data_IF_322201663677
#
_entry.id   IF_322201663677
#
_cell.length_a   1.000
_cell.length_b   1.000
_cell.length_c   1.000
_cell.angle_alpha   90.00
_cell.angle_beta   90.00
_cell.angle_gamma   90.00
#
_symmetry.space_group_name_H-M   'P 1'
#
loop_
_entity.id
_entity.type
_entity.pdbx_description
1 polymer ?
#
# COMPACT_ATOMS: atom_id res chain seq x y z
N UNK A 1 52.07 -6.94 -29.88
CA UNK A 1 50.76 -5.99 -29.88
C UNK A 1 50.00 -5.93 -28.25
N UNK A 2 49.94 -6.85 -27.44
CA UNK A 2 49.36 -7.14 -26.12
C UNK A 2 50.62 -5.53 -25.43
N UNK A 3 51.40 -5.22 -25.63
CA UNK A 3 52.29 -4.14 -24.74
C UNK A 3 51.88 -2.79 -25.04
N UNK A 4 51.19 -2.93 -26.29
CA UNK A 4 50.67 -1.03 -26.60
C UNK A 4 49.27 -1.06 -26.50
N UNK A 5 48.55 -2.10 -26.63
CA UNK A 5 47.36 -2.08 -25.94
C UNK A 5 47.08 -1.97 -24.78
N UNK A 6 48.19 -2.38 -23.43
CA UNK A 6 48.04 -2.46 -22.38
C UNK A 6 49.09 -0.63 -21.90
N UNK A 7 49.35 -0.10 -22.91
CA UNK A 7 49.46 1.41 -22.69
C UNK A 7 48.44 2.31 -23.14
N UNK A 8 47.61 1.78 -23.99
CA UNK A 8 46.45 2.88 -24.80
C UNK A 8 45.64 2.88 -23.82
N UNK A 9 45.48 1.63 -23.09
CA UNK A 9 44.48 1.49 -21.40
C UNK A 9 44.27 1.73 -20.27
N UNK A 10 46.14 2.23 -19.92
CA UNK A 10 46.23 2.45 -19.26
C UNK A 10 46.66 4.14 -19.08
N UNK A 11 46.34 4.50 -20.52
CA UNK A 11 46.38 6.11 -20.89
C UNK A 11 44.75 6.54 -20.44
N UNK A 12 44.38 5.88 -20.90
CA UNK A 12 42.77 5.72 -20.93
C UNK A 12 41.78 5.64 -19.52
N UNK A 13 42.57 4.44 -18.59
CA UNK A 13 42.38 5.04 -17.26
C UNK A 13 42.81 6.30 -16.30
N UNK A 14 44.12 6.31 -16.90
CA UNK A 14 44.72 7.83 -15.89
C UNK A 14 43.70 9.18 -16.43
N UNK A 15 42.92 9.08 -17.45
CA UNK A 15 42.07 10.12 -17.90
C UNK A 15 40.57 10.03 -17.58
N UNK A 16 40.27 9.25 -17.20
CA UNK A 16 39.03 8.91 -16.15
C UNK A 16 39.37 9.50 -15.22
N UNK A 17 38.12 10.48 -14.61
CA UNK A 17 38.14 10.53 -12.88
C UNK A 17 38.01 10.18 -12.26
N UNK A 18 38.08 9.68 -11.40
CA UNK A 18 37.95 8.72 -10.40
C UNK A 18 36.05 9.29 -10.01
N UNK A 19 35.73 8.15 -9.19
CA UNK A 19 34.47 8.41 -8.57
C UNK A 19 34.32 9.37 -7.09
N UNK A 20 35.25 9.03 -6.03
CA UNK A 20 35.33 10.10 -5.45
C UNK A 20 35.66 11.74 -5.61
N UNK A 21 36.44 11.89 -7.13
CA UNK A 21 36.50 13.28 -7.53
C UNK A 21 35.14 13.69 -8.07
N UNK A 22 34.46 12.82 -8.76
CA UNK A 22 33.13 13.63 -9.41
C UNK A 22 32.37 13.50 -7.88
N UNK A 23 32.18 12.90 -7.19
CA UNK A 23 31.65 13.05 -6.08
C UNK A 23 31.73 14.48 -5.22
N UNK A 24 32.97 14.93 -5.52
CA UNK A 24 33.34 15.87 -4.46
C UNK A 24 32.72 17.47 -5.54
N UNK A 25 32.47 17.40 -6.83
CA UNK A 25 32.19 18.13 -7.72
C UNK A 25 30.81 18.51 -7.88
N UNK A 26 30.07 17.44 -7.97
CA UNK A 26 28.73 17.51 -7.65
C UNK A 26 27.68 17.88 -6.89
N UNK A 27 26.35 18.37 -7.19
CA UNK A 27 25.97 18.85 -5.81
C UNK A 27 25.02 17.78 -5.33
N UNK A 28 24.96 16.85 -5.61
CA UNK A 28 24.04 15.57 -5.25
C UNK A 28 24.94 14.62 -5.66
N UNK A 29 25.68 14.24 -4.68
CA UNK A 29 26.67 13.36 -4.59
C UNK A 29 26.11 11.70 -4.78
N UNK A 30 24.75 11.61 -4.00
CA UNK A 30 24.22 10.44 -3.77
C UNK A 30 23.82 9.77 -4.99
N UNK A 31 23.49 10.16 -6.59
CA UNK A 31 23.21 9.78 -7.46
C UNK A 31 24.08 9.54 -8.45
N UNK A 32 25.65 9.71 -7.70
CA UNK A 32 26.86 8.98 -8.74
C UNK A 32 26.90 7.63 -8.27
N UNK A 33 27.18 6.31 -9.35
CA UNK A 33 26.97 5.70 -9.33
C UNK A 33 28.84 5.05 -10.34
N UNK A 34 29.17 3.92 -9.79
CA UNK A 34 30.24 3.97 -10.19
C UNK A 34 30.60 3.99 -11.84
N UNK A 35 29.50 3.42 -12.53
CA UNK A 35 29.84 3.46 -14.42
C UNK A 35 29.93 4.99 -14.60
N UNK A 36 29.28 5.74 -14.05
CA UNK A 36 29.46 7.21 -14.34
C UNK A 36 30.71 7.96 -14.80
N UNK A 37 31.58 7.35 -14.02
CA UNK A 37 33.34 7.36 -14.56
C UNK A 37 33.46 7.19 -15.73
N UNK A 38 32.58 6.42 -16.68
CA UNK A 38 32.99 5.80 -17.78
C UNK A 38 32.34 6.24 -18.72
N UNK A 39 31.68 7.25 -18.39
CA UNK A 39 30.63 8.13 -19.35
C UNK A 39 31.89 9.25 -20.91
N UNK A 40 32.00 9.75 -21.21
CA UNK A 40 32.55 10.38 -22.43
C UNK A 40 32.28 11.89 -21.93
N UNK A 41 30.97 12.22 -20.69
CA UNK A 41 31.53 13.52 -19.99
C UNK A 41 30.91 12.92 -18.71
N UNK A 42 31.30 12.80 -17.99
CA UNK A 42 30.63 12.38 -16.69
C UNK A 42 30.59 13.40 -15.83
N UNK A 43 30.77 14.73 -15.67
CA UNK A 43 30.13 16.27 -14.92
C UNK A 43 28.98 15.84 -15.97
N UNK A 44 28.66 16.49 -16.95
CA UNK A 44 27.16 16.78 -17.32
C UNK A 44 25.95 15.51 -17.28
N UNK A 45 26.90 14.06 -17.61
CA UNK A 45 25.79 12.91 -17.29
C UNK A 45 25.22 13.17 -15.59
N UNK A 46 25.85 13.66 -14.68
CA UNK A 46 25.40 13.65 -13.60
C UNK A 46 24.57 14.53 -13.19
N UNK A 47 24.83 15.83 -13.87
CA UNK A 47 24.39 16.98 -14.05
C UNK A 47 22.59 16.71 -14.40
N UNK A 48 22.33 15.85 -15.25
CA UNK A 48 21.28 15.34 -15.98
C UNK A 48 20.70 14.76 -14.77
N UNK A 49 21.02 13.59 -14.35
CA UNK A 49 20.76 12.45 -13.44
C UNK A 49 20.25 13.68 -12.47
N UNK A 50 20.54 14.80 -12.09
CA UNK A 50 20.71 15.65 -11.07
C UNK A 50 19.38 16.53 -10.68
N UNK A 51 19.19 16.60 -12.32
CA UNK A 51 17.36 17.71 -12.73
C UNK A 51 16.91 17.49 -12.35
N UNK A 52 15.51 18.17 -11.81
CA UNK A 52 14.35 17.93 -11.00
C UNK A 52 13.33 17.06 -11.82
N UNK A 53 12.73 16.48 -11.20
CA UNK A 53 12.03 15.27 -11.94
C UNK A 53 12.39 14.42 -12.92
N UNK A 54 13.21 14.24 -12.81
CA UNK A 54 14.49 13.16 -13.79
C UNK A 54 14.08 11.81 -13.34
N UNK A 55 13.54 10.90 -13.80
CA UNK A 55 13.38 9.17 -13.30
C UNK A 55 14.79 8.68 -13.81
N UNK A 56 15.40 8.29 -13.41
CA UNK A 56 16.59 6.97 -13.25
C UNK A 56 16.63 6.14 -14.13
N UNK A 57 17.18 5.92 -14.56
CA UNK A 57 17.28 4.43 -15.73
C UNK A 57 17.13 2.96 -15.34
N UNK A 58 16.21 2.14 -15.67
CA UNK A 58 16.26 1.30 -14.81
C UNK A 58 16.97 -0.02 -14.36
N UNK A 59 17.62 -0.48 -13.78
CA UNK A 59 18.43 -1.08 -13.20
C UNK A 59 18.81 -2.01 -14.18
N UNK A 60 17.95 -2.72 -14.48
CA UNK A 60 18.05 -3.86 -15.98
C UNK A 60 19.08 -4.05 -16.68
N UNK A 61 18.93 -2.74 -17.57
CA UNK A 61 20.22 -2.43 -18.27
C UNK A 61 21.51 -2.75 -17.99
N UNK A 62 22.06 -2.59 -16.89
CA UNK A 62 23.35 -3.56 -15.91
C UNK A 62 23.55 -4.48 -16.12
N UNK A 63 22.52 -5.11 -15.96
CA UNK A 63 22.52 -6.91 -15.97
C UNK A 63 22.60 -7.13 -17.05
N UNK A 64 23.18 -6.76 -18.17
CA UNK A 64 23.41 -7.70 -19.26
C UNK A 64 23.10 -9.38 -19.42
N UNK A 65 23.46 -9.57 -18.13
CA UNK A 65 23.42 -11.51 -18.81
C UNK A 65 22.28 -12.19 -18.91
N UNK A 66 21.02 -11.51 -18.40
CA UNK A 66 19.37 -11.80 -18.73
C UNK A 66 18.87 -10.79 -19.31
N UNK A 67 17.55 -11.35 -19.66
CA UNK A 67 16.66 -11.00 -20.58
C UNK A 67 15.62 -10.36 -19.67
N UNK A 68 15.08 -9.55 -19.73
CA UNK A 68 14.44 -8.41 -18.20
C UNK A 68 13.55 -9.13 -17.64
N UNK A 69 12.55 -10.32 -17.85
CA UNK A 69 11.89 -10.77 -17.04
C UNK A 69 11.86 -12.36 -17.09
N UNK A 70 12.91 -12.86 -17.80
CA UNK A 70 13.94 -14.42 -18.01
C UNK A 70 14.06 -15.34 -16.29
N UNK A 71 13.63 -14.47 -15.19
CA UNK A 71 14.06 -14.84 -14.01
C UNK A 71 12.90 -15.37 -13.19
N UNK A 72 11.73 -15.06 -13.76
CA UNK A 72 10.27 -15.27 -12.81
C UNK A 72 10.00 -16.80 -14.26
N UNK A 73 10.44 -17.31 -14.59
CA UNK A 73 10.34 -19.06 -15.95
C UNK A 73 10.05 -20.10 -14.30
N UNK A 74 10.56 -19.90 -12.93
CA UNK A 74 9.99 -21.39 -12.36
C UNK A 74 8.81 -20.68 -10.78
N UNK A 75 8.14 -19.17 -10.53
CA UNK A 75 7.70 -18.51 -10.44
C UNK A 75 6.44 -18.66 -11.15
N UNK A 76 5.01 -18.96 -10.23
CA UNK A 76 3.84 -19.58 -10.66
C UNK A 76 3.16 -18.09 -10.26
N UNK A 77 2.57 -17.58 -11.34
CA UNK A 77 1.93 -16.17 -10.88
C UNK A 77 0.62 -16.41 -10.88
N UNK A 78 0.22 -15.63 -10.04
CA UNK A 78 -1.57 -16.21 -9.54
C UNK A 78 -2.45 -15.46 -10.90
N UNK A 79 -3.34 -16.31 -11.33
CA UNK A 79 -4.32 -15.77 -12.01
C UNK A 79 -4.97 -14.45 -11.70
N UNK A 80 -5.13 -13.52 -12.67
CA UNK A 80 -5.95 -12.26 -12.65
C UNK A 80 -7.03 -12.50 -12.10
N UNK A 81 -7.12 -11.80 -10.62
CA UNK A 81 -8.45 -11.25 -9.77
C UNK A 81 -9.43 -10.20 -10.01
N UNK A 82 -10.34 -10.37 -10.34
CA UNK A 82 -11.32 -9.16 -10.90
C UNK A 82 -11.49 -8.23 -9.53
N UNK A 83 -11.34 -7.33 -9.80
CA UNK A 83 -11.72 -5.84 -9.28
C UNK A 83 -12.93 -6.45 -8.44
N UNK A 84 -12.98 -5.69 -6.65
CA UNK A 84 -14.08 -6.30 -6.15
C UNK A 84 -15.71 -5.94 -6.27
N UNK A 85 -15.89 -4.43 -7.38
CA UNK A 85 -16.99 -4.45 -8.08
C UNK A 85 -17.14 -5.02 -8.62
N UNK A 86 -16.68 -5.32 -9.86
CA UNK A 86 -16.93 -6.62 -10.86
C UNK A 86 -17.23 -8.17 -10.59
N UNK A 87 -16.51 -8.15 -9.57
CA UNK A 87 -16.76 -9.70 -8.77
C UNK A 87 -17.65 -9.79 -8.40
N UNK A 88 -18.11 -8.61 -7.90
CA UNK A 88 -19.78 -8.46 -7.06
C UNK A 88 -21.10 -8.82 -7.96
N UNK A 89 -20.94 -8.69 -9.08
CA UNK A 89 -21.65 -8.97 -9.92
C UNK A 89 -21.97 -10.67 -10.43
N UNK A 90 -21.18 -11.03 -9.26
CA UNK A 90 -21.41 -12.71 -9.87
C UNK A 90 -20.49 -13.13 -11.10
N UNK A 91 -20.38 -12.67 -11.96
CA UNK A 91 -20.00 -12.96 -13.39
C UNK A 91 -18.80 -14.03 -13.54
N UNK A 92 -18.36 -14.07 -12.60
CA UNK A 92 -17.12 -15.20 -12.05
C UNK A 92 -17.58 -16.33 -11.98
N UNK A 93 -18.74 -16.22 -10.76
CA UNK A 93 -19.48 -18.20 -10.54
C UNK A 93 -20.20 -18.22 -11.57
N UNK A 94 -20.36 -17.49 -12.52
CA UNK A 94 -21.25 -17.86 -13.83
C UNK A 94 -20.43 -18.58 -14.88
N UNK A 95 -19.67 -17.56 -14.85
CA UNK A 95 -18.43 -18.52 -15.92
C UNK A 95 -17.83 -19.93 -15.92
N UNK A 96 -17.10 -19.88 -14.52
CA UNK A 96 -16.96 -20.90 -13.73
C UNK A 96 -17.89 -22.35 -13.87
N UNK A 97 -18.58 -22.22 -13.94
CA UNK A 97 -20.25 -23.15 -13.81
C UNK A 97 -20.31 -23.59 -14.76
N UNK A 98 -19.56 -22.81 -16.53
CA UNK A 98 -19.57 -23.02 -17.52
C UNK A 98 -18.36 -23.63 -17.99
N UNK A 99 -17.27 -23.33 -17.46
CA UNK A 99 -16.24 -24.29 -17.71
C UNK A 99 -16.41 -25.58 -17.42
N UNK A 100 -16.81 -26.06 -15.95
CA UNK A 100 -16.49 -26.90 -15.37
C UNK A 100 -18.00 -27.85 -15.94
N UNK A 101 -19.43 -27.32 -17.03
CA UNK A 101 -19.57 -27.78 -17.70
C UNK A 101 -19.16 -28.29 -18.91
N UNK A 102 -18.31 -27.89 -19.82
CA UNK A 102 -17.65 -28.14 -21.01
C UNK A 102 -16.89 -29.43 -21.28
N UNK A 103 -16.80 -29.91 -19.97
CA UNK A 103 -15.77 -31.13 -20.30
C UNK A 103 -15.95 -31.60 -20.97
N UNK A 104 -17.07 -32.65 -21.59
CA UNK A 104 -17.85 -33.34 -22.71
C UNK A 104 -17.99 -32.83 -23.97
N UNK A 105 -16.85 -33.05 -24.79
CA UNK A 105 -17.00 -33.14 -26.19
C UNK A 105 -17.88 -33.38 -26.87
N UNK A 106 -18.51 -34.52 -26.82
CA UNK A 106 -19.63 -35.60 -27.17
C UNK A 106 -21.01 -34.78 -26.89
N UNK A 107 -21.00 -34.08 -26.09
CA UNK A 107 -22.19 -32.77 -25.29
C UNK A 107 -22.04 -32.08 -26.19
N UNK A 108 -20.55 -30.81 -26.00
CA UNK A 108 -20.29 -29.93 -26.86
C UNK A 108 -20.93 -29.76 -28.94
N UNK A 109 -20.66 -30.96 -29.50
CA UNK A 109 -20.90 -31.19 -30.73
C UNK A 109 -22.57 -31.15 -31.35
N UNK A 110 -22.82 -31.59 -29.92
CA UNK A 110 -24.49 -32.22 -30.04
C UNK A 110 -25.38 -30.74 -29.44
N UNK A 111 -24.53 -30.20 -28.54
CA UNK A 111 -25.18 -28.63 -28.57
C UNK A 111 -25.39 -27.52 -29.32
N UNK A 112 -24.10 -27.96 -29.71
CA UNK A 112 -23.72 -26.80 -31.34
C UNK A 112 -24.20 -27.15 -32.41
N UNK A 113 -24.84 -28.24 -32.55
CA UNK A 113 -25.83 -28.75 -34.01
C UNK A 113 -27.18 -28.50 -33.78
N UNK A 114 -27.56 -28.97 -32.49
CA UNK A 114 -28.97 -29.28 -32.42
C UNK A 114 -29.81 -28.16 -32.38
N UNK A 115 -29.33 -27.05 -31.13
CA UNK A 115 -30.48 -26.08 -30.96
C UNK A 115 -29.21 -25.12 -29.86
N UNK A 116 -28.31 -23.86 -30.30
CA UNK A 116 -27.80 -23.15 -29.57
C UNK A 116 -28.84 -22.66 -28.41
N UNK A 117 -28.95 -23.02 -27.09
CA UNK A 117 -29.81 -22.30 -25.91
C UNK A 117 -29.05 -20.75 -25.83
N UNK A 118 -29.73 -20.19 -26.20
CA UNK A 118 -29.79 -18.78 -26.10
C UNK A 118 -29.63 -18.25 -24.79
N UNK A 119 -29.34 -16.93 -24.13
CA UNK A 119 -29.40 -16.42 -22.67
C UNK A 119 -28.80 -17.33 -21.39
N UNK A 120 -27.16 -17.93 -21.96
CA UNK A 120 -26.98 -18.39 -20.84
C UNK A 120 -25.70 -17.72 -19.97
N UNK A 121 -25.50 -16.22 -20.20
CA UNK A 121 -24.82 -15.89 -19.58
C UNK A 121 -25.39 -14.23 -19.46
N UNK A 122 -26.59 -14.07 -19.53
CA UNK A 122 -27.49 -13.01 -19.01
C UNK A 122 -27.19 -12.63 -17.49
N UNK A 123 -26.54 -11.46 -17.04
CA UNK A 123 -26.17 -10.93 -16.16
C UNK A 123 -27.48 -9.18 -16.65
N UNK A 124 -27.95 -8.93 -15.08
CA UNK A 124 -28.86 -7.71 -15.70
C UNK A 124 -28.07 -6.69 -15.56
N UNK A 125 -28.57 -5.97 -16.87
CA UNK A 125 -27.43 -4.19 -17.28
C UNK A 125 -27.93 -3.61 -15.90
N UNK A 126 -29.11 -3.88 -15.11
CA UNK A 126 -28.78 -2.84 -13.93
C UNK A 126 -27.61 -2.75 -12.93
N UNK A 127 -27.17 -4.22 -12.62
CA UNK A 127 -26.87 -4.82 -11.59
C UNK A 127 -24.86 -4.32 -12.34
N UNK A 128 -24.68 -4.67 -13.86
CA UNK A 128 -23.39 -3.80 -14.61
C UNK A 128 -23.44 -2.14 -14.68
N UNK A 129 -24.54 -1.85 -14.82
CA UNK A 129 -24.87 -0.12 -14.68
C UNK A 129 -23.99 -0.16 -13.14
N UNK A 130 -24.84 -0.63 -12.55
CA UNK A 130 -24.43 0.11 -10.84
C UNK A 130 -23.07 -0.23 -10.09
N UNK A 131 -22.65 -1.33 -10.84
CA UNK A 131 -20.97 -1.92 -10.79
C UNK A 131 -20.19 -0.94 -11.27
N UNK A 132 -20.71 -0.48 -12.36
CA UNK A 132 -19.35 0.72 -13.59
C UNK A 132 -19.70 2.04 -12.53
N UNK A 133 -20.77 2.38 -12.64
CA UNK A 133 -20.94 3.55 -12.35
C UNK A 133 -21.15 4.15 -10.61
N UNK A 134 -22.23 3.26 -9.87
CA UNK A 134 -22.15 3.55 -8.49
C UNK A 134 -20.72 2.85 -7.19
N UNK A 135 -20.75 1.81 -7.51
CA UNK A 135 -19.59 1.04 -7.14
C UNK A 135 -18.04 0.66 -7.54
N UNK A 136 -18.04 1.50 -8.63
CA UNK A 136 -16.65 2.10 -9.08
C UNK A 136 -15.63 2.33 -7.94
N UNK A 137 -14.27 1.72 -7.46
CA UNK A 137 -13.24 1.99 -6.38
C UNK A 137 -12.03 2.17 -7.49
N UNK A 138 -11.50 3.48 -7.73
CA UNK A 138 -10.30 4.03 -7.95
C UNK A 138 -8.97 2.66 -7.48
N UNK A 139 -8.37 2.16 -8.61
CA UNK A 139 -7.06 1.04 -7.84
C UNK A 139 -6.09 1.84 -7.79
N UNK A 140 -5.36 1.17 -7.16
CA UNK A 140 -4.05 1.85 -6.43
C UNK A 140 -3.10 2.10 -7.64
N UNK A 141 -2.97 3.29 -8.08
CA UNK A 141 -2.20 3.29 -8.34
C UNK A 141 -1.12 4.33 -7.84
N UNK A 142 0.46 4.27 -9.23
CA UNK A 142 1.36 4.42 -8.82
C UNK A 142 1.98 6.12 -8.86
N UNK A 143 2.92 6.56 -8.02
CA UNK A 143 3.72 7.70 -8.43
C UNK A 143 4.69 7.76 -9.43
N UNK A 144 4.40 9.60 -10.06
CA UNK A 144 5.56 9.67 -10.99
C UNK A 144 6.84 9.52 -10.76
N UNK A 145 7.50 8.48 -11.37
CA UNK A 145 9.18 8.27 -11.13
C UNK A 145 9.03 6.67 -10.65
N UNK A 146 8.11 6.34 -10.18
CA UNK A 146 8.13 4.53 -9.68
C UNK A 146 8.10 3.78 -10.46
N UNK A 147 9.19 3.64 -11.11
CA UNK A 147 9.77 2.13 -11.73
C UNK A 147 9.03 0.54 -11.78
N UNK A 148 8.54 -0.01 -13.21
CA UNK A 148 8.32 -1.64 -13.10
C UNK A 148 9.74 -2.50 -12.58
N UNK A 149 10.53 -2.78 -11.99
CA UNK A 149 11.61 -3.54 -11.97
C UNK A 149 11.11 -5.26 -11.92
N UNK A 150 11.71 -5.89 -11.73
CA UNK A 150 11.64 -7.83 -11.84
C UNK A 150 11.70 -7.60 -9.76
N UNK A 151 10.76 -8.42 -9.79
CA UNK A 151 10.64 -8.99 -7.79
C UNK A 151 9.91 -7.29 -7.25
N UNK A 152 9.73 -6.48 -8.01
CA UNK A 152 8.53 -5.58 -7.14
C UNK A 152 7.28 -6.06 -6.86
N UNK A 153 7.11 -6.54 -7.25
CA UNK A 153 5.43 -7.21 -6.69
C UNK A 153 5.97 -8.19 -5.43
N UNK A 154 6.80 -9.05 -5.29
CA UNK A 154 7.12 -9.87 -4.22
C UNK A 154 8.02 -8.44 -2.92
N UNK A 155 7.74 -7.07 -2.81
CA UNK A 155 8.14 -5.90 -2.29
C UNK A 155 6.63 -5.74 -1.40
N UNK A 156 6.82 -5.87 0.44
CA UNK A 156 5.63 -5.83 1.27
C UNK A 156 6.05 -4.16 1.83
N UNK A 157 5.43 -3.17 0.73
CA UNK A 157 4.69 -2.34 1.66
C UNK A 157 4.60 -2.29 3.08
N UNK A 158 5.18 -1.15 3.35
CA UNK A 158 5.24 -1.34 5.00
C UNK A 158 3.63 -0.48 5.20
N UNK A 159 2.47 -0.91 5.24
CA UNK A 159 1.42 -0.61 5.12
C UNK A 159 1.25 0.83 6.81
N UNK A 160 0.32 2.30 6.29
CA UNK A 160 0.22 3.18 7.63
C UNK A 160 0.07 2.31 8.65
N UNK A 161 -0.25 1.10 8.86
CA UNK A 161 -1.23 0.21 10.04
C UNK A 161 0.29 -0.19 10.87
N UNK A 162 1.26 -0.36 10.29
CA UNK A 162 2.55 -1.14 10.82
C UNK A 162 3.03 0.26 11.66
N UNK A 163 2.52 0.91 12.64
CA UNK A 163 3.27 1.69 13.51
C UNK A 163 3.50 0.85 14.64
N UNK A 164 4.66 1.69 15.57
CA UNK A 164 4.60 1.01 16.69
C UNK A 164 3.60 1.94 18.00
N UNK A 165 3.11 1.32 18.79
CA UNK A 165 1.97 1.64 19.47
C UNK A 165 0.92 1.00 19.04
N UNK A 166 0.61 1.41 17.97
CA UNK A 166 -0.94 0.30 17.16
C UNK A 166 -0.90 -1.52 17.97
N UNK A 167 -2.26 -1.34 17.84
CA UNK A 167 -2.79 -2.53 18.12
C UNK A 167 -1.77 -3.66 17.28
N UNK A 168 -1.60 -4.57 17.28
CA UNK A 168 -0.31 -5.44 16.96
C UNK A 168 -1.58 -6.59 16.42
N UNK A 169 -1.38 -6.69 14.63
CA UNK A 169 -2.50 -7.44 14.20
C UNK A 169 -2.63 -8.88 14.79
N UNK A 170 -4.13 -9.70 14.27
CA UNK A 170 -4.37 -10.81 15.68
C UNK A 170 -2.96 -12.04 15.00
N UNK A 171 -2.57 -11.78 13.36
CA UNK A 171 -1.75 -13.14 13.12
C UNK A 171 -0.44 -13.13 14.04
N UNK A 172 -0.02 -11.63 14.22
CA UNK A 172 0.71 -11.17 15.30
C UNK A 172 1.15 -11.56 16.64
N UNK A 173 -0.19 -11.05 17.27
CA UNK A 173 -0.68 -11.47 18.56
C UNK A 173 -1.14 -13.41 18.72
N UNK A 174 -1.20 -13.84 17.42
CA UNK A 174 -1.39 -15.64 17.88
C UNK A 174 0.56 -16.07 17.53
N UNK A 175 1.36 -15.63 16.65
CA UNK A 175 2.39 -15.68 16.75
C UNK A 175 3.45 -15.82 17.85
N UNK A 176 3.04 -14.68 18.73
CA UNK A 176 3.36 -14.28 19.46
C UNK A 176 3.38 -14.94 21.15
N UNK A 177 2.02 -15.51 20.73
CA UNK A 177 1.19 -16.63 21.93
C UNK A 177 0.09 -15.56 22.31
N UNK A 178 -0.16 -14.41 22.41
CA UNK A 178 -1.04 -13.70 22.97
C UNK A 178 -2.54 -13.56 22.26
N UNK A 179 -2.97 -14.86 22.69
CA UNK A 179 -3.90 -15.59 21.52
C UNK A 179 -5.35 -15.78 22.89
N UNK A 180 -5.17 -15.04 23.80
CA UNK A 180 -6.20 -14.88 25.07
C UNK A 180 -6.50 -13.44 26.05
N UNK A 181 -7.37 -12.44 24.87
CA UNK A 181 -7.49 -11.30 25.67
C UNK A 181 -6.38 -10.35 25.40
N UNK A 182 -6.46 -9.33 26.37
CA UNK A 182 -6.03 -7.92 26.35
C UNK A 182 -4.71 -8.47 27.54
N UNK A 183 -3.81 -9.38 26.99
CA UNK A 183 -2.42 -9.90 27.59
C UNK A 183 -1.42 -8.51 27.05
N UNK A 184 -1.07 -8.20 28.00
CA UNK A 184 0.25 -7.00 28.29
C UNK A 184 1.39 -8.03 26.55
N UNK A 185 2.14 -7.29 26.05
CA UNK A 185 3.53 -7.48 25.16
C UNK A 185 4.42 -7.51 26.26
N UNK A 186 5.23 -8.83 25.58
CA UNK A 186 6.10 -9.41 26.20
C UNK A 186 6.53 -8.84 27.02
N UNK A 187 7.32 -7.66 26.18
CA UNK A 187 8.54 -6.03 26.88
C UNK A 187 7.89 -5.55 27.40
N UNK A 188 6.81 -5.56 28.09
CA UNK A 188 5.99 -4.51 29.01
C UNK A 188 6.85 -4.29 30.27
N UNK A 189 7.63 -5.63 30.65
CA UNK A 189 7.86 -5.28 32.11
C UNK A 189 9.48 -4.93 32.05
N UNK A 190 10.31 -4.78 31.05
CA UNK A 190 11.06 -4.51 30.59
C UNK A 190 11.26 -3.00 30.35
N UNK A 191 10.19 -2.56 29.42
CA UNK A 191 9.44 -1.41 29.14
C UNK A 191 9.41 -0.65 31.00
N UNK A 192 8.59 -0.92 31.79
CA UNK A 192 8.46 -0.69 32.99
C UNK A 192 9.91 -0.55 33.96
N UNK A 193 11.13 -1.10 33.44
CA UNK A 193 12.34 -0.97 34.58
C UNK A 193 13.07 -0.27 33.86
N UNK A 194 13.36 0.04 31.95
CA UNK A 194 14.19 0.62 31.91
C UNK A 194 14.05 2.11 31.09
N UNK A 195 12.13 1.81 31.15
CA UNK A 195 11.73 3.25 30.10
C UNK A 195 10.93 2.96 28.73
N UNK A 196 10.51 3.66 28.37
CA UNK A 196 9.89 3.74 26.90
C UNK A 196 11.25 4.11 25.95
N UNK A 197 10.81 3.38 25.24
CA UNK A 197 12.06 3.43 24.07
C UNK A 197 12.70 5.07 23.80
N UNK A 198 14.02 4.94 23.96
CA UNK A 198 14.22 6.56 23.31
C UNK A 198 14.11 6.69 21.94
N UNK A 199 14.11 6.81 21.04
CA UNK A 199 13.48 6.53 19.99
C UNK A 199 12.15 7.60 19.41
N UNK A 200 11.32 7.15 20.35
CA UNK A 200 9.88 7.15 20.41
C UNK A 200 8.92 7.92 21.81
N UNK A 201 10.13 8.88 22.06
CA UNK A 201 9.56 10.17 22.91
C UNK A 201 8.13 9.89 23.61
N UNK A 202 6.90 10.30 22.20
CA UNK A 202 5.92 10.59 22.64
C UNK A 202 5.04 9.37 22.72
N UNK A 203 5.43 8.19 22.51
CA UNK A 203 4.74 6.97 22.25
C UNK A 203 4.09 6.96 23.60
N UNK A 204 2.54 6.54 23.37
CA UNK A 204 1.58 6.25 24.53
C UNK A 204 1.55 4.56 24.59
N UNK A 205 2.06 4.35 26.01
CA UNK A 205 2.02 2.85 26.14
C UNK A 205 1.54 2.57 27.36
N UNK A 206 0.45 1.98 27.09
CA UNK A 206 -0.85 1.36 28.21
C UNK A 206 0.03 0.77 29.21
N UNK A 207 -0.42 0.82 30.69
CA UNK A 207 0.63 0.34 31.76
C UNK A 207 1.91 1.02 32.02
N UNK A 208 2.79 1.68 31.56
CA UNK A 208 3.91 2.32 31.72
C UNK A 208 3.35 3.73 31.62
N UNK A 209 3.03 4.79 31.12
CA UNK A 209 3.03 6.33 30.49
C UNK A 209 1.60 6.51 30.39
N UNK A 210 0.46 5.32 29.93
CA UNK A 210 -0.86 5.87 29.85
C UNK A 210 -1.47 4.62 30.82
N UNK A 211 -2.68 5.11 31.14
CA UNK A 211 -3.63 3.94 31.64
C UNK A 211 -4.03 2.49 30.85
N UNK A 212 -4.23 1.55 31.56
CA UNK A 212 -4.28 0.35 31.20
C UNK A 212 -5.79 0.11 30.34
N UNK A 213 -6.18 -0.39 29.04
CA UNK A 213 -7.09 -0.82 28.82
C UNK A 213 -8.23 -1.46 29.83
N UNK A 214 -9.47 -0.76 29.48
CA UNK A 214 -10.68 -1.33 30.21
C UNK A 214 -10.94 -2.98 30.14
N UNK A 215 -11.06 -3.72 31.31
CA UNK A 215 -11.21 -4.98 32.05
C UNK A 215 -10.04 -5.55 32.20
N UNK A 216 -8.87 -4.97 32.48
CA UNK A 216 -8.02 -5.69 32.99
C UNK A 216 -6.93 -5.43 34.27
N UNK A 217 -6.47 -5.81 34.70
CA UNK A 217 -5.88 -5.41 36.11
C UNK A 217 -4.09 -5.87 36.01
N UNK A 218 -3.28 -4.60 37.06
CA UNK A 218 -2.25 -4.37 37.04
C UNK A 218 -2.04 -5.91 38.53
N UNK A 219 -0.84 -6.30 37.80
CA UNK A 219 -0.26 -7.91 38.67
C UNK A 219 0.89 -8.43 37.96
N UNK A 220 1.52 -9.36 38.25
CA UNK A 220 2.87 -10.22 37.86
C UNK A 220 2.15 -11.53 37.47
N UNK A 221 0.87 -11.68 37.49
CA UNK A 221 0.19 -13.08 37.32
C UNK A 221 0.12 -13.23 35.74
N UNK A 222 -0.23 -14.41 34.96
CA UNK A 222 -0.43 -14.76 33.28
C UNK A 222 -1.15 -13.23 33.58
N UNK A 223 -1.16 -12.66 32.19
CA UNK A 223 -2.03 -11.53 31.70
C UNK A 223 -2.44 -10.00 32.62
N UNK A 224 -1.34 -10.48 33.56
CA UNK A 224 -1.20 -8.88 34.63
C UNK A 224 -0.31 -7.98 33.94
N UNK A 225 -0.77 -6.87 34.11
CA UNK A 225 -0.03 -5.73 33.08
C UNK A 225 1.01 -5.02 34.00
N UNK A 226 1.56 -5.99 34.69
CA UNK A 226 2.75 -5.53 35.57
C UNK A 226 2.42 -4.60 37.10
N UNK A 227 3.61 -3.99 37.38
CA UNK A 227 3.76 -3.14 38.30
C UNK A 227 2.44 -1.94 37.96
N UNK A 228 1.56 -2.05 39.07
CA UNK A 228 1.22 -0.67 39.33
C UNK A 228 1.80 0.33 39.52
N UNK A 229 1.80 1.66 38.67
CA UNK A 229 2.53 2.99 39.09
C UNK A 229 3.07 3.18 40.51
N UNK A 230 3.46 3.85 41.15
CA UNK A 230 3.92 4.00 42.30
C UNK A 230 4.17 4.99 42.54
N UNK A 231 3.60 6.18 43.01
CA UNK A 231 4.84 7.49 43.27
C UNK A 231 3.95 7.31 44.92
N UNK A 232 4.55 7.81 45.86
CA UNK A 232 4.26 8.29 47.16
C UNK A 232 3.50 9.50 46.78
N UNK A 233 3.04 10.88 45.97
CA UNK A 233 2.13 11.24 45.46
C UNK A 233 1.25 11.46 44.47
N UNK A 234 -0.05 11.31 45.42
CA UNK A 234 -1.15 10.82 44.25
C UNK A 234 -1.08 11.27 42.92
N UNK A 235 -1.35 10.41 41.88
CA UNK A 235 -1.96 10.89 40.27
C UNK A 235 -0.98 10.57 39.49
N UNK A 236 -0.20 9.40 38.73
CA UNK A 236 1.09 9.31 38.47
C UNK A 236 0.72 9.01 36.72
N UNK A 237 -0.72 9.23 36.23
CA UNK A 237 -0.74 9.24 34.95
C UNK A 237 -0.99 10.79 35.11
N UNK A 238 0.15 11.67 35.27
CA UNK A 238 -0.04 13.40 34.90
C UNK A 238 -1.35 13.57 33.87
N UNK A 239 -2.80 14.14 34.73
CA UNK A 239 -3.31 14.92 34.03
C UNK A 239 -2.76 16.36 33.79
N UNK A 240 -2.18 16.13 32.72
CA UNK A 240 -1.74 17.06 31.80
C UNK A 240 -3.29 17.19 31.31
N UNK A 241 -3.94 17.74 31.69
CA UNK A 241 -5.49 18.34 31.00
C UNK A 241 -4.86 17.89 29.29
N UNK A 242 -5.14 16.76 28.90
CA UNK A 242 -5.94 17.04 27.19
C UNK A 242 -6.89 18.53 27.63
N UNK A 243 -6.24 19.41 27.47
CA UNK A 243 -6.92 20.19 26.22
C UNK A 243 -7.17 19.57 25.45
N UNK A 244 -8.35 18.71 25.35
CA UNK A 244 -8.72 18.49 23.99
C UNK A 244 -8.82 20.10 23.12
N UNK A 245 -8.01 20.53 22.30
CA UNK A 245 -7.24 20.84 21.95
C UNK A 245 -7.71 19.08 20.86
N UNK A 246 -8.82 19.05 20.51
CA UNK A 246 -9.28 19.45 19.25
C UNK A 246 -8.69 20.61 18.81
N UNK A 247 -7.47 20.73 18.31
CA UNK A 247 -7.45 21.35 17.21
C UNK A 247 -8.60 20.40 16.08
N UNK A 248 -9.31 20.58 16.02
CA UNK A 248 -9.97 20.61 14.56
C UNK A 248 -9.18 21.45 13.50
N UNK A 249 -8.14 20.60 13.63
CA UNK A 249 -7.38 21.12 12.38
C UNK A 249 -9.08 21.46 11.54
N UNK A 250 -9.53 22.79 11.44
CA UNK A 250 -10.27 23.00 9.96
C UNK A 250 -8.91 24.16 9.09
N UNK A 251 -8.47 22.60 8.20
CA UNK A 251 -7.74 22.83 7.45
C UNK A 251 -9.38 22.59 6.34
N UNK A 252 -9.39 23.66 6.11
CA UNK A 252 -10.46 24.03 4.73
C UNK A 252 -11.00 23.13 4.20
N UNK A 253 -11.92 21.93 4.73
CA UNK A 253 -12.34 20.28 4.18
C UNK A 253 -12.52 20.57 2.65
N UNK A 254 -13.17 21.75 2.09
CA UNK A 254 -13.74 22.34 0.68
C UNK A 254 -12.03 22.22 0.39
N UNK A 255 -11.70 21.71 -0.22
CA UNK A 255 -10.79 22.57 -1.78
C UNK A 255 -11.39 23.01 -2.49
N UNK A 256 -10.85 24.63 -3.29
CA UNK A 256 -11.13 24.87 -4.68
C UNK A 256 -11.53 23.72 -5.37
N UNK A 257 -13.17 23.94 -5.37
CA UNK A 257 -13.68 22.96 -7.07
C UNK A 257 -13.76 21.50 -6.34
N UNK A 258 -14.00 21.04 -4.85
CA UNK A 258 -14.99 20.13 -4.30
C UNK A 258 -16.46 20.51 -4.81
N UNK A 259 -16.80 19.08 -5.47
CA UNK A 259 -18.65 19.41 -5.58
C UNK A 259 -18.98 19.13 -4.36
N UNK A 260 -19.93 20.43 -4.31
CA UNK A 260 -20.87 20.23 -3.09
C UNK A 260 -21.69 18.39 -3.19
N UNK A 261 -21.36 18.30 -2.12
CA UNK A 261 -22.37 16.60 -2.16
C UNK A 261 -24.04 17.03 -3.01
N UNK A 262 -24.22 16.15 -3.53
CA UNK A 262 -25.94 16.50 -4.51
C UNK A 262 -26.81 16.09 -3.46
N UNK A 263 -26.65 16.87 -2.52
CA UNK A 263 -27.95 17.14 -1.16
C UNK A 263 -29.05 18.24 -2.33
N UNK A 264 -28.30 18.70 -2.90
CA UNK A 264 -29.00 19.95 -4.23
C UNK A 264 -30.08 19.04 -5.35
N UNK A 265 -29.44 18.03 -5.67
CA UNK A 265 -29.91 16.73 -7.14
C UNK A 265 -31.29 16.03 -6.11
N UNK A 266 -30.79 15.42 -5.23
CA UNK A 266 -31.43 14.60 -4.42
C UNK A 266 -33.12 15.74 -3.37
N UNK A 267 -32.80 16.59 -3.37
CA UNK A 267 -34.16 17.81 -3.39
C UNK A 267 -34.62 18.14 -4.61
N UNK A 268 -34.19 18.22 -5.57
CA UNK A 268 -34.63 18.58 -6.96
C UNK A 268 -35.65 17.18 -7.19
N UNK A 269 -34.92 15.94 -7.25
CA UNK A 269 -35.51 15.17 -7.69
C UNK A 269 -36.78 14.53 -6.43
N UNK A 270 -36.78 15.24 -5.37
CA UNK A 270 -37.87 14.49 -4.22
C UNK A 270 -38.87 15.86 -4.55
N UNK A 271 -38.60 16.89 -4.90
CA UNK A 271 -39.61 18.13 -5.48
C UNK A 271 -40.29 17.58 -6.98
N UNK A 272 -39.51 17.18 -7.64
CA UNK A 272 -40.37 16.15 -8.54
C UNK A 272 -40.97 15.30 -8.73
N UNK A 273 -40.92 14.71 -7.57
CA UNK A 273 -41.21 13.45 -7.34
C UNK A 273 -43.39 13.85 -6.62
N UNK A 274 -42.99 14.74 -5.87
CA UNK A 274 -43.63 15.61 -5.02
C UNK A 274 -44.89 15.93 -5.99
N UNK A 275 -44.35 16.65 -6.91
CA UNK A 275 -45.36 17.43 -8.18
C UNK A 275 -46.25 16.54 -8.78
N UNK A 276 -45.46 15.35 -8.91
CA UNK A 276 -45.54 14.42 -9.95
C UNK A 276 -47.25 13.16 -9.11
N UNK A 277 -46.74 13.34 -7.76
CA UNK A 277 -47.84 12.45 -7.10
C UNK A 277 -49.15 13.87 -6.98
N UNK A 278 -48.67 14.83 -6.36
CA UNK A 278 -49.89 16.07 -6.65
C UNK A 278 -50.88 15.70 -7.82
N UNK A 279 -50.21 16.25 -8.86
CA UNK A 279 -51.03 16.00 -10.08
C UNK A 279 -51.95 14.48 -10.41
N UNK A 280 -51.34 13.57 -10.18
CA UNK A 280 -52.10 12.32 -10.03
C UNK A 280 -53.18 12.30 -8.88
N UNK A 281 -53.19 12.84 -7.99
CA UNK A 281 -54.33 13.16 -6.68
C UNK A 281 -55.69 13.71 -7.18
N UNK A 282 -55.11 14.79 -8.31
CA UNK A 282 -56.20 15.74 -9.18
C UNK A 282 -57.15 15.05 -10.23
N UNK A 283 -57.23 13.90 -10.63
CA UNK A 283 -57.63 13.35 -11.48
C UNK A 283 -58.89 12.33 -10.88
#
# INVERSE_FOLDING_TARGET
>A
MTEMIHRRTRRECDLRMKVSQLKKICSRPDLVEVWDVTSAHPKLLVFLKSYQNSVPVPGHWRSHKRKYLQVKRGIEKQPFQLPDFIAATGIDKIREGYIQKQEKLKQKQREKMMHPKMGRTEVDYRVLHDAFFKYQKKPNLTAHGDIYYQGKEFEVELTREMKPGMQLSQLLKEAIGMTRGSAPPPWLISMQRHGPPPSYPNLKIPGVNAHIPPGVSYGNHPRGWGKPPVSEYGDVFGVQGQYNQEEKLVGNTKHWGDLEEEEEEEELVSEQTEKEEQTRGEE
#
